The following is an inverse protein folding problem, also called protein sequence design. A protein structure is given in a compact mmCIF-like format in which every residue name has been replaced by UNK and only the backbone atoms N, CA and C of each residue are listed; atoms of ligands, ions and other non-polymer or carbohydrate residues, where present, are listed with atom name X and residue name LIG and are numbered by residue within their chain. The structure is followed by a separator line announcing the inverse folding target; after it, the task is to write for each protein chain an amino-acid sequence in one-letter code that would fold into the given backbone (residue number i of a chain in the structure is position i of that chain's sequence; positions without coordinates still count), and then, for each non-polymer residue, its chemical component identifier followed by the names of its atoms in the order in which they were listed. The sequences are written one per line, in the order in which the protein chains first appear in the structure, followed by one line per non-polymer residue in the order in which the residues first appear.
data_IF_119613834857
#
_entry.id   IF_119613834857
#
_cell.length_a   1.000
_cell.length_b   1.000
_cell.length_c   1.000
_cell.angle_alpha   90.00
_cell.angle_beta   90.00
_cell.angle_gamma   90.00
#
_symmetry.space_group_name_H-M   'P 1'
#
loop_
_entity.id
_entity.type
_entity.pdbx_description
1 polymer ?
#
# COMPACT_ATOMS: atom_id res chain seq x y z
N UNK A 1 6.24 0.14 -20.10
CA UNK A 1 6.45 0.12 -19.50
C UNK A 1 6.27 -1.89 -18.82
N UNK A 2 7.64 -1.08 -17.95
CA UNK A 2 8.56 -2.69 -17.31
C UNK A 2 7.25 -3.47 -16.13
N UNK A 3 6.41 -4.29 -16.64
CA UNK A 3 5.52 -5.17 -15.75
C UNK A 3 6.40 -5.88 -14.41
N UNK A 4 8.13 -6.01 -14.53
CA UNK A 4 8.62 -6.36 -13.26
C UNK A 4 9.18 -5.16 -12.24
N UNK A 5 8.54 -3.98 -12.27
CA UNK A 5 8.85 -2.74 -11.61
C UNK A 5 8.50 -3.21 -9.79
N UNK A 6 7.23 -4.03 -9.75
CA UNK A 6 6.86 -4.54 -8.32
C UNK A 6 8.11 -5.37 -7.97
N UNK A 7 8.09 -6.47 -8.69
CA UNK A 7 9.25 -7.52 -8.22
C UNK A 7 10.87 -6.90 -8.25
N UNK A 8 11.11 -5.83 -9.17
CA UNK A 8 12.30 -5.75 -8.64
C UNK A 8 12.73 -5.32 -7.41
N UNK A 9 11.27 -4.26 -7.07
CA UNK A 9 11.30 -3.40 -5.44
C UNK A 9 11.30 -4.53 -4.35
N UNK A 10 10.46 -5.51 -4.61
CA UNK A 10 10.57 -6.35 -3.78
C UNK A 10 11.96 -6.98 -3.04
N UNK A 11 12.70 -7.43 -4.49
CA UNK A 11 14.12 -7.64 -4.20
C UNK A 11 15.00 -7.03 -3.79
N UNK A 12 14.79 -5.11 -3.95
CA UNK A 12 15.57 -4.20 -3.54
C UNK A 12 15.49 -4.54 -2.29
N UNK A 13 14.06 -4.38 -1.61
CA UNK A 13 13.67 -4.00 -0.43
C UNK A 13 14.29 -5.43 0.89
N UNK A 14 14.69 -6.68 -0.03
CA UNK A 14 14.82 -7.50 0.49
C UNK A 14 16.71 -7.93 0.83
N UNK A 15 17.28 -6.60 -0.23
CA UNK A 15 18.72 -6.85 -0.34
C UNK A 15 19.45 -5.78 0.47
N UNK A 16 18.36 -5.14 1.31
CA UNK A 16 18.82 -3.78 2.21
C UNK A 16 19.20 -4.82 3.65
N UNK A 17 20.28 -5.24 3.97
CA UNK A 17 20.41 -5.69 5.12
C UNK A 17 20.41 -4.20 6.42
N UNK A 18 19.58 -5.31 7.55
CA UNK A 18 19.10 -4.44 8.43
C UNK A 18 20.12 -3.70 9.15
N UNK A 19 20.66 -2.43 9.42
CA UNK A 19 21.29 -1.98 9.75
C UNK A 19 20.62 -1.44 11.48
N UNK A 20 19.46 -1.40 11.18
CA UNK A 20 18.65 -1.16 12.89
C UNK A 20 17.22 -1.40 12.46
N UNK A 21 17.20 -3.50 13.03
CA UNK A 21 15.78 -3.13 12.86
C UNK A 21 14.99 -3.66 14.12
N UNK A 22 13.94 -3.30 14.60
CA UNK A 22 12.94 -3.74 15.93
C UNK A 22 11.49 -4.17 15.05
N UNK A 23 11.33 -3.65 13.54
CA UNK A 23 10.23 -4.23 13.22
C UNK A 23 10.09 -3.89 11.52
N UNK A 24 11.21 -4.56 11.08
CA UNK A 24 11.14 -4.14 9.52
C UNK A 24 10.38 -5.56 8.55
N UNK A 25 9.65 -5.09 7.55
CA UNK A 25 9.02 -5.90 6.60
C UNK A 25 8.41 -5.60 4.87
N UNK A 26 8.90 -6.54 4.59
CA UNK A 26 7.97 -6.55 3.18
C UNK A 26 6.88 -7.68 2.89
N UNK A 27 5.84 -6.77 2.05
CA UNK A 27 4.94 -7.15 1.79
C UNK A 27 4.71 -7.56 -0.33
N UNK A 28 4.02 -8.72 -0.29
CA UNK A 28 3.80 -9.18 -1.98
C UNK A 28 2.39 -9.22 -1.41
N UNK A 29 1.80 -8.69 -2.56
CA UNK A 29 0.07 -8.71 -2.30
C UNK A 29 -0.23 -8.82 -4.32
N UNK A 30 -1.42 -9.41 -4.09
CA UNK A 30 -2.57 -9.18 -5.45
C UNK A 30 -3.53 -7.88 -5.25
N UNK A 31 -3.76 -7.11 -5.77
CA UNK A 31 -4.51 -5.89 -5.77
C UNK A 31 -5.76 -6.23 -6.38
N UNK A 32 -7.09 -5.82 -6.08
CA UNK A 32 -8.45 -5.31 -6.55
C UNK A 32 -8.43 -3.75 -6.41
N UNK A 33 -8.75 -2.87 -7.39
CA UNK A 33 -9.04 -1.49 -7.80
C UNK A 33 -10.07 -1.50 -8.19
N UNK A 34 -11.61 -0.86 -7.31
CA UNK A 34 -12.83 -0.44 -7.85
C UNK A 34 -12.66 0.90 -8.33
N UNK A 35 -12.94 1.46 -9.36
CA UNK A 35 -13.50 3.20 -9.76
C UNK A 35 -14.55 2.55 -10.46
N UNK A 36 -15.42 3.38 -9.81
CA UNK A 36 -16.96 3.63 -10.23
C UNK A 36 -17.48 2.22 -10.20
N UNK A 37 -17.84 1.81 -11.70
CA UNK A 37 -18.22 1.12 -12.33
C UNK A 37 -17.25 -0.16 -12.65
N UNK A 38 -15.48 -0.33 -12.93
CA UNK A 38 -14.82 -1.05 -13.50
C UNK A 38 -14.08 -1.29 -12.25
N UNK A 39 -13.73 -2.52 -12.53
CA UNK A 39 -12.74 -3.12 -11.50
C UNK A 39 -11.27 -3.85 -12.08
N UNK A 40 -10.13 -3.19 -12.07
CA UNK A 40 -8.59 -3.56 -12.59
C UNK A 40 -8.38 -4.71 -11.38
N UNK A 41 -7.41 -5.42 -11.46
CA UNK A 41 -6.60 -6.76 -10.95
C UNK A 41 -5.47 -6.35 -11.42
N UNK A 42 -3.94 -6.59 -10.32
CA UNK A 42 -2.93 -6.71 -10.62
C UNK A 42 -1.99 -6.95 -9.33
N UNK A 43 -0.72 -6.72 -9.31
CA UNK A 43 0.24 -7.20 -7.84
C UNK A 43 0.35 -5.73 -7.39
N UNK A 44 0.91 -5.77 -6.28
CA UNK A 44 1.77 -4.36 -5.16
C UNK A 44 2.84 -5.41 -4.44
N UNK A 45 3.77 -4.53 -4.10
CA UNK A 45 4.50 -4.38 -3.10
C UNK A 45 5.01 -3.56 -3.02
N UNK A 46 4.96 -3.73 -0.57
CA UNK A 46 5.50 -2.18 0.35
C UNK A 46 6.35 -3.36 0.95
N UNK A 47 7.34 -1.98 1.44
CA UNK A 47 8.02 -2.46 2.40
C UNK A 47 8.19 -1.23 3.66
N UNK A 48 8.20 -1.93 5.03
CA UNK A 48 8.36 -0.54 6.42
C UNK A 48 9.80 -0.66 6.53
N UNK A 49 10.56 0.36 6.76
CA UNK A 49 11.98 0.37 7.70
C UNK A 49 11.63 0.68 8.57
N UNK A 50 11.80 0.55 9.52
CA UNK A 50 12.56 1.22 11.43
C UNK A 50 13.54 1.76 11.23
N UNK A 51 13.80 3.24 11.36
CA UNK A 51 15.03 4.01 11.34
C UNK A 51 14.85 4.08 12.83
N UNK A 52 14.21 4.09 13.83
CA UNK A 52 14.51 4.23 15.08
C UNK A 52 13.09 3.63 15.69
N UNK A 53 13.05 3.32 17.00
CA UNK A 53 12.07 2.75 17.93
C UNK A 53 10.71 3.70 17.75
N UNK A 54 10.43 4.84 16.77
CA UNK A 54 9.58 5.34 16.64
C UNK A 54 9.54 5.95 15.23
N UNK A 55 10.46 5.83 14.37
CA UNK A 55 10.27 6.25 12.91
C UNK A 55 10.20 5.54 12.03
N UNK A 56 9.23 5.57 11.16
CA UNK A 56 9.38 3.95 10.12
C UNK A 56 9.88 4.95 8.60
N UNK A 57 10.19 4.53 7.94
CA UNK A 57 10.38 4.42 6.75
C UNK A 57 8.97 3.84 6.03
N UNK A 58 8.28 4.05 4.85
CA UNK A 58 7.65 3.30 4.25
C UNK A 58 7.84 3.50 2.30
N UNK A 59 7.38 2.21 1.79
CA UNK A 59 7.06 2.33 0.57
C UNK A 59 6.29 1.50 -0.17
N UNK A 60 5.61 1.92 -0.86
CA UNK A 60 4.11 0.88 -1.39
C UNK A 60 4.33 1.21 -2.89
N UNK A 61 4.45 0.46 -4.00
CA UNK A 61 4.00 0.26 -5.42
C UNK A 61 3.40 -0.76 -5.94
N UNK A 62 2.26 -0.53 -6.69
CA UNK A 62 1.21 -1.09 -7.03
C UNK A 62 0.89 -1.12 -8.25
N UNK A 63 0.43 -2.17 -9.61
CA UNK A 63 -0.64 -1.79 -10.33
C UNK A 63 -1.08 -2.66 -11.03
N UNK A 64 -2.36 -2.45 -11.54
CA UNK A 64 -3.60 -2.87 -11.58
C UNK A 64 -4.12 -2.55 -13.48
N UNK A 65 -4.79 -3.86 -13.61
CA UNK A 65 -5.27 -3.05 -15.32
C UNK A 65 -6.34 -3.89 -15.08
N UNK A 66 -7.03 -3.77 -16.47
CA UNK A 66 -8.08 -4.48 -17.20
C UNK A 66 -8.70 -3.84 -18.50
N UNK A 67 -9.31 -4.59 -19.01
CA UNK A 67 -9.97 -4.26 -20.77
C UNK A 67 -11.01 -4.44 -20.98
N UNK A 68 -11.97 -3.46 -21.10
CA UNK A 68 -13.38 -2.98 -21.34
C UNK A 68 -13.41 -2.78 -22.43
N UNK A 69 -14.38 -3.56 -23.57
CA UNK A 69 -14.48 -3.16 -24.78
C UNK A 69 -13.63 -2.96 -25.78
N UNK A 70 -12.61 -3.78 -25.36
CA UNK A 70 -11.16 -3.44 -26.32
C UNK A 70 -10.50 -2.30 -26.00
N UNK A 71 -10.22 -1.83 -24.97
CA UNK A 71 -9.44 -0.70 -24.30
C UNK A 71 -9.10 -1.10 -23.02
N UNK A 72 -7.94 -1.00 -23.17
CA UNK A 72 -6.90 -1.57 -21.73
C UNK A 72 -6.77 -0.92 -21.00
N UNK A 73 -7.12 -0.52 -19.88
CA UNK A 73 -6.94 0.40 -18.85
C UNK A 73 -5.83 0.08 -17.43
N UNK A 74 -4.92 0.39 -17.58
CA UNK A 74 -3.77 0.26 -16.49
C UNK A 74 -3.99 1.56 -15.45
N UNK A 75 -3.97 1.19 -13.63
CA UNK A 75 -3.70 2.26 -12.91
C UNK A 75 -2.04 1.78 -12.08
N UNK A 76 -1.27 2.55 -12.34
CA UNK A 76 0.13 2.53 -11.30
C UNK A 76 0.20 3.54 -10.42
N UNK A 77 0.74 2.97 -9.07
CA UNK A 77 0.85 4.05 -8.29
C UNK A 77 2.09 3.37 -7.53
N UNK A 78 2.74 4.78 -7.09
CA UNK A 78 3.81 4.71 -6.07
C UNK A 78 4.26 5.61 -4.57
N UNK A 79 3.72 5.46 -3.29
CA UNK A 79 3.57 5.96 -2.43
C UNK A 79 4.79 5.77 -1.44
N UNK A 80 5.93 7.02 -1.01
CA UNK A 80 7.04 6.94 -0.15
C UNK A 80 6.09 7.67 1.20
N UNK A 81 6.39 7.01 1.91
CA UNK A 81 6.01 8.05 3.27
C UNK A 81 6.95 7.97 4.79
N UNK A 82 6.52 8.20 5.44
CA UNK A 82 7.67 8.72 6.85
C UNK A 82 6.43 8.61 7.83
N UNK A 83 6.70 7.51 8.86
CA UNK A 83 5.88 7.48 9.94
C UNK A 83 6.75 7.63 11.46
N UNK A 84 5.64 8.28 11.99
CA UNK A 84 5.86 8.46 13.42
C UNK A 84 4.82 6.99 14.21
N UNK A 85 5.62 6.23 14.96
CA UNK A 85 4.41 5.09 15.77
C UNK A 85 4.80 5.24 17.48
N UNK A 86 3.85 4.98 17.68
CA UNK A 86 3.82 4.83 19.32
C UNK A 86 2.59 4.02 20.17
N UNK A 87 3.01 3.63 20.95
CA UNK A 87 2.40 2.46 21.59
C UNK A 87 1.24 3.09 22.38
N UNK A 88 0.25 2.97 22.38
CA UNK A 88 -1.24 3.54 23.61
C UNK A 88 -1.41 2.80 24.21
N UNK A 89 -0.34 1.60 24.87
CA UNK A 89 -1.17 0.36 25.78
C UNK A 89 -0.34 -0.99 25.34
N UNK A 90 -0.57 -2.04 25.67
CA UNK A 90 0.19 -3.63 25.77
C UNK A 90 -0.32 -3.93 23.74
N UNK A 91 -1.96 -3.35 23.76
CA UNK A 91 -2.22 -4.25 22.59
C UNK A 91 -2.77 -3.20 21.50
N UNK A 92 -1.83 -1.65 21.81
CA UNK A 92 -2.11 -0.96 20.44
C UNK A 92 -1.38 0.25 20.43
N UNK A 93 -1.13 0.14 18.78
CA UNK A 93 -0.03 0.66 17.82
C UNK A 93 -0.61 1.97 17.52
N UNK A 94 -0.61 3.49 17.46
CA UNK A 94 -0.74 4.47 16.92
C UNK A 94 0.06 4.64 16.37
N UNK A 95 -0.08 5.31 14.61
CA UNK A 95 0.92 5.34 13.74
C UNK A 95 0.56 6.62 13.28
N UNK A 96 0.87 8.11 13.00
CA UNK A 96 0.83 9.06 12.38
C UNK A 96 1.74 8.89 11.10
N UNK A 97 1.28 9.45 10.18
CA UNK A 97 2.35 9.57 9.09
C UNK A 97 1.96 10.98 7.81
N UNK A 98 2.94 10.75 7.11
CA UNK A 98 3.36 11.66 6.17
C UNK A 98 3.66 10.63 4.79
N UNK A 99 2.93 10.90 3.63
CA UNK A 99 2.95 10.52 2.66
C UNK A 99 2.96 10.96 0.95
N UNK A 100 4.56 11.01 0.29
CA UNK A 100 4.19 11.26 -0.95
C UNK A 100 3.56 10.31 -2.40
N UNK A 101 3.14 10.40 -2.83
CA UNK A 101 1.99 9.80 -3.84
C UNK A 101 2.19 9.79 -5.39
N UNK A 102 2.72 8.99 -6.21
CA UNK A 102 2.89 9.19 -7.51
C UNK A 102 1.75 8.34 -7.65
N UNK A 103 0.84 8.74 -9.34
CA UNK A 103 -0.53 8.21 -9.35
C UNK A 103 -0.31 8.35 -11.38
N UNK A 104 -0.46 7.38 -11.98
CA UNK A 104 -0.79 7.42 -13.39
C UNK A 104 -1.83 6.42 -13.90
N UNK A 105 -2.81 6.71 -14.69
CA UNK A 105 -3.72 5.82 -15.49
C UNK A 105 -3.39 5.88 -17.15
N UNK A 106 -3.59 4.84 -17.64
CA UNK A 106 -3.16 4.72 -18.97
C UNK A 106 -4.11 4.03 -19.78
N UNK A 107 -4.84 4.28 -20.97
CA UNK A 107 -5.94 3.82 -21.86
C UNK A 107 -5.12 3.72 -22.86
N UNK A 108 -5.23 2.58 -23.57
CA UNK A 108 -4.21 1.78 -24.88
C UNK A 108 -5.29 1.05 -25.14
N UNK A 109 -5.95 1.72 -26.61
CA UNK A 109 -6.50 0.95 -27.53
C UNK A 109 -5.89 1.18 -28.99
N UNK A 110 -6.19 -0.13 -30.35
CA UNK A 110 -6.12 -0.28 -31.37
C UNK A 110 -4.27 0.86 -32.24
N UNK A 111 -3.24 0.70 -31.19
CA UNK A 111 -2.20 1.29 -31.55
C UNK A 111 -2.04 2.60 -30.42
N UNK A 112 -3.57 3.17 -30.21
CA UNK A 112 -2.92 4.45 -29.62
C UNK A 112 -2.95 4.11 -28.05
N UNK A 113 -2.20 5.47 -27.25
CA UNK A 113 -1.86 5.15 -25.91
C UNK A 113 -2.19 6.24 -25.53
N UNK A 114 -3.36 6.72 -24.69
CA UNK A 114 -3.22 7.42 -23.73
C UNK A 114 -3.15 8.09 -22.43
N UNK A 115 -1.92 8.55 -21.96
CA UNK A 115 -1.67 8.31 -20.32
C UNK A 115 -2.49 9.79 -19.75
N UNK A 116 -3.13 9.69 -18.67
CA UNK A 116 -3.16 10.77 -18.00
C UNK A 116 -2.55 10.22 -16.63
N UNK A 117 -1.03 11.48 -16.21
CA UNK A 117 -1.01 11.74 -15.27
C UNK A 117 -1.34 12.53 -14.16
N UNK A 118 -2.02 12.06 -12.59
CA UNK A 118 -2.39 12.74 -11.86
C UNK A 118 -1.70 13.65 -10.98
N UNK A 119 -0.31 13.54 -11.19
CA UNK A 119 0.64 14.46 -10.56
C UNK A 119 0.76 13.67 -9.38
N UNK A 120 2.45 14.56 -8.75
CA UNK A 120 2.36 14.34 -7.29
C UNK A 120 1.30 14.99 -6.33
N UNK A 121 1.27 14.18 -5.08
CA UNK A 121 0.44 14.66 -4.15
C UNK A 121 1.06 14.07 -2.72
N UNK A 122 0.96 15.48 -2.12
CA UNK A 122 1.36 14.62 -0.69
C UNK A 122 0.48 14.37 0.40
N UNK A 123 0.67 14.02 1.40
CA UNK A 123 -0.60 13.99 2.22
C UNK A 123 -0.37 12.95 3.57
N UNK A 124 -1.62 13.29 4.60
CA UNK A 124 -1.24 13.09 5.65
C UNK A 124 -2.31 11.53 6.25
N UNK A 125 -1.87 10.73 7.32
CA UNK A 125 -2.66 9.88 7.70
C UNK A 125 -2.21 9.38 9.21
N UNK A 126 -3.30 8.96 9.68
CA UNK A 126 -3.19 7.84 11.21
C UNK A 126 -4.08 6.33 11.00
N UNK A 127 -2.93 5.70 11.55
CA UNK A 127 -3.77 4.48 12.16
C UNK A 127 -3.78 3.59 13.37
N UNK A 128 -4.50 2.50 13.68
CA UNK A 128 -4.41 2.24 14.86
C UNK A 128 -4.26 0.57 14.47
N UNK A 129 -3.28 0.22 15.04
CA UNK A 129 -3.00 -1.63 14.84
C UNK A 129 -3.82 -1.86 16.24
N UNK A 130 -3.97 -2.58 16.85
CA UNK A 130 -4.76 -3.67 17.74
C UNK A 130 -4.31 -4.85 17.63
N UNK A 131 -4.18 -5.99 18.55
CA UNK A 131 -3.39 -7.28 18.49
C UNK A 131 -4.73 -7.53 19.02
N UNK A 132 -5.60 -8.30 18.40
CA UNK A 132 -6.42 -9.04 18.89
C UNK A 132 -6.62 -10.24 19.66
N UNK A 133 -5.65 -10.89 18.86
CA UNK A 133 -5.14 -12.59 19.20
C UNK A 133 -3.66 -12.90 19.41
N UNK A 134 -3.31 -13.69 20.15
CA UNK A 134 -1.89 -13.64 19.72
C UNK A 134 -0.60 -13.62 18.46
N UNK A 135 -1.98 -14.04 17.89
CA UNK A 135 -1.57 -14.34 15.97
C UNK A 135 -2.05 -13.62 14.77
N UNK A 136 -3.04 -12.66 15.26
CA UNK A 136 -4.46 -11.80 14.98
C UNK A 136 -3.97 -9.94 14.87
N UNK A 137 -3.77 -9.81 14.32
CA UNK A 137 -3.87 -7.62 14.30
C UNK A 137 -5.25 -7.48 13.78
N UNK A 138 -5.72 -6.64 13.90
CA UNK A 138 -6.14 -5.56 12.95
C UNK A 138 -5.39 -4.37 12.85
N UNK A 139 -5.97 -3.43 11.65
CA UNK A 139 -5.79 -2.03 11.33
C UNK A 139 -6.65 -1.37 11.28
N UNK A 140 -6.75 -0.23 11.61
CA UNK A 140 -7.90 1.09 11.32
C UNK A 140 -7.48 2.27 11.12
N UNK A 141 -7.55 3.05 10.14
CA UNK A 141 -6.99 4.15 9.93
C UNK A 141 -7.80 5.08 8.99
N UNK A 142 -7.11 6.26 8.69
CA UNK A 142 -7.73 6.94 7.65
C UNK A 142 -6.31 7.92 7.21
N UNK A 143 -6.75 8.53 5.51
CA UNK A 143 -5.85 8.72 5.25
C UNK A 143 -6.08 10.09 4.18
N UNK A 144 -5.83 11.36 4.10
CA UNK A 144 -6.07 12.27 2.99
C UNK A 144 -5.18 12.56 2.29
N UNK A 145 -5.46 13.09 1.24
CA UNK A 145 -4.47 13.47 0.26
C UNK A 145 -4.31 15.29 -0.61
N UNK A 146 -3.24 15.50 -0.29
CA UNK A 146 -3.77 17.50 -1.25
C UNK A 146 -3.46 16.88 -2.59
N UNK A 147 -5.11 17.28 -3.11
CA UNK A 147 -5.45 17.29 -4.44
C UNK A 147 -6.93 18.31 -4.58
N UNK A 148 -6.96 18.00 -5.50
CA UNK A 148 -7.94 19.44 -5.92
C UNK A 148 -9.60 18.63 -5.85
N UNK A 149 -9.62 17.17 -5.76
CA UNK A 149 -10.28 15.96 -5.60
C UNK A 149 -9.72 15.50 -4.21
N UNK A 150 -9.48 15.98 -3.45
CA UNK A 150 -9.10 15.19 -2.04
C UNK A 150 -10.24 14.56 -1.02
N UNK A 151 -10.64 13.59 -1.15
CA UNK A 151 -11.59 12.68 -0.68
C UNK A 151 -10.70 12.09 0.73
N UNK A 152 -11.33 12.01 1.95
CA UNK A 152 -11.03 11.05 2.72
C UNK A 152 -11.01 9.78 2.63
N UNK A 153 -9.84 9.00 2.49
CA UNK A 153 -9.71 7.41 2.72
C UNK A 153 -9.49 7.00 3.48
N UNK A 154 -10.10 5.53 3.85
CA UNK A 154 -10.58 5.38 5.42
C UNK A 154 -9.47 4.05 4.59
N UNK A 155 -8.55 3.04 5.69
CA UNK A 155 -7.89 2.38 6.02
C UNK A 155 -8.79 0.92 6.68
N UNK A 156 -8.43 0.18 6.36
CA UNK A 156 -9.12 -1.09 7.20
C UNK A 156 -8.12 -2.53 6.93
N UNK A 157 -7.44 -3.36 7.72
CA UNK A 157 -6.78 -4.43 7.50
C UNK A 157 -6.80 -5.53 8.58
N UNK A 158 -6.70 -7.12 7.79
CA UNK A 158 -6.37 -7.90 9.01
C UNK A 158 -5.23 -8.47 8.80
N UNK A 159 -4.27 -9.06 9.63
CA UNK A 159 -2.99 -9.51 9.24
C UNK A 159 -3.10 -11.28 10.54
N UNK A 160 -2.93 -11.92 9.70
CA UNK A 160 -2.86 -13.68 10.72
C UNK A 160 -1.25 -14.05 10.36
N UNK A 161 -0.94 -14.31 11.37
CA UNK A 161 0.36 -14.82 11.54
C UNK A 161 0.10 -16.44 11.03
N UNK A 162 1.27 -17.08 10.39
CA UNK A 162 1.59 -17.92 9.57
C UNK A 162 2.74 -18.65 9.95
N UNK A 163 4.00 -18.32 10.27
CA UNK A 163 4.68 -18.59 11.04
C UNK A 163 5.26 -17.32 11.79
N UNK A 164 6.57 -17.65 12.82
CA UNK A 164 7.24 -16.28 13.66
C UNK A 164 7.52 -14.91 12.94
N UNK A 165 7.78 -15.26 11.48
CA UNK A 165 8.20 -14.17 10.48
C UNK A 165 7.29 -13.77 9.35
N UNK A 166 6.03 -15.21 9.49
CA UNK A 166 5.53 -14.44 8.13
C UNK A 166 3.50 -14.26 8.37
N UNK A 167 3.38 -13.51 7.75
CA UNK A 167 1.79 -13.32 7.51
C UNK A 167 0.80 -13.03 6.47
N UNK A 168 -0.37 -13.72 6.64
CA UNK A 168 -1.46 -13.69 5.51
C UNK A 168 -2.26 -12.17 6.42
N UNK A 169 -1.72 -11.34 5.02
CA UNK A 169 -2.62 -10.18 5.01
C UNK A 169 -3.88 -9.96 3.85
N UNK A 170 -4.98 -9.24 4.64
CA UNK A 170 -5.25 -8.87 3.64
C UNK A 170 -6.17 -7.05 4.39
N UNK A 171 -6.34 -6.11 3.14
CA UNK A 171 -6.04 -4.36 3.53
C UNK A 171 -6.85 -3.91 2.58
N UNK A 172 -7.80 -3.23 2.89
CA UNK A 172 -9.02 -2.57 1.81
C UNK A 172 -7.85 -0.64 2.38
N UNK A 173 -7.78 -0.48 1.28
CA UNK A 173 -7.94 1.52 1.28
C UNK A 173 -8.97 2.06 0.31
N UNK A 174 -9.22 3.14 0.99
CA UNK A 174 -10.38 3.87 -0.46
C UNK A 174 -11.74 4.81 0.34
N UNK A 175 -12.60 5.47 -1.13
CA UNK A 175 -13.37 6.53 -0.39
C UNK A 175 -14.64 6.07 -1.31
N UNK A 176 -15.28 6.73 -2.00
CA UNK A 176 -16.46 6.36 -2.87
C UNK A 176 -16.17 6.40 -3.77
N UNK A 177 -15.07 6.57 -4.31
CA UNK A 177 -14.87 7.05 -6.10
C UNK A 177 -13.95 5.85 -6.00
N UNK A 178 -12.69 5.68 -5.33
CA UNK A 178 -11.94 4.53 -5.34
C UNK A 178 -11.58 3.51 -3.95
N UNK A 179 -11.74 2.25 -4.64
CA UNK A 179 -11.57 1.36 -3.51
C UNK A 179 -10.25 0.54 -4.18
N UNK A 180 -9.38 0.09 -3.44
CA UNK A 180 -8.34 -0.76 -3.42
C UNK A 180 -8.19 -2.19 -2.06
N UNK A 181 -8.20 -3.18 -2.56
CA UNK A 181 -8.55 -4.39 -1.97
C UNK A 181 -7.16 -5.30 -2.08
N UNK A 182 -6.38 -5.49 -1.06
CA UNK A 182 -4.96 -6.32 -1.35
C UNK A 182 -5.15 -7.29 -0.22
N UNK A 183 -4.69 -8.34 -0.91
CA UNK A 183 -4.38 -9.91 -0.70
C UNK A 183 -3.20 -10.40 -0.61
N UNK A 184 -2.23 -10.55 0.52
CA UNK A 184 -1.11 -10.70 0.51
C UNK A 184 -0.45 -11.71 1.48
N UNK A 185 1.14 -11.94 1.47
CA UNK A 185 2.20 -12.23 2.48
C UNK A 185 2.89 -10.62 2.49
N UNK A 186 2.95 -10.53 3.99
CA UNK A 186 4.06 -10.12 4.82
C UNK A 186 5.14 -10.69 5.09
N UNK A 187 6.29 -10.95 5.01
CA UNK A 187 7.68 -11.20 5.91
C UNK A 187 7.95 -9.99 6.59
N UNK A 188 8.62 -10.49 8.07
CA UNK A 188 9.03 -9.37 9.19
C UNK A 188 10.10 -9.97 9.23
N UNK A 189 11.37 -9.11 9.51
CA UNK A 189 12.72 -9.39 9.70
C UNK A 189 13.44 -8.32 10.51
#
# INVERSE_FOLDING_TARGET
MNKYLPLTFCLLAASVTPVVANASSAHVGYESVSISSVSLTGLSASGSLDISDDISLELWSGSADTTVSGIKVELAQTDVGIGYNTKLGDALDLKVFAVHVNQTSTASWSGYVQQIDFGAATGFGASIKAELTDNVDGLLGFRKLNRSDSTLSTMFGISVGVSNTMDLTVSSTGNSTLKRTTIGLRYNF
#
